data_IF_126687980592
#
_entry.id   IF_126687980592
#
_cell.length_a   1.000
_cell.length_b   1.000
_cell.length_c   1.000
_cell.angle_alpha   90.00
_cell.angle_beta   90.00
_cell.angle_gamma   90.00
#
_symmetry.space_group_name_H-M   'P 1'
#
loop_
_entity.id
_entity.type
_entity.pdbx_description
1 polymer ?
#
# COMPACT_ATOMS: atom_id res chain seq x y z
N UNK A 1 19.46 -10.32 -15.62
CA UNK A 1 18.06 -11.08 -15.59
C UNK A 1 17.02 -9.73 -14.77
N UNK A 2 16.45 -8.85 -15.94
CA UNK A 2 15.15 -7.95 -15.32
C UNK A 2 14.01 -8.24 -13.98
N UNK A 3 14.03 -8.74 -12.75
CA UNK A 3 13.16 -9.05 -12.41
C UNK A 3 11.74 -8.27 -12.58
N UNK A 4 10.48 -8.98 -13.49
CA UNK A 4 9.51 -8.62 -13.21
C UNK A 4 8.87 -7.74 -12.03
N UNK A 5 9.18 -7.06 -12.85
CA UNK A 5 8.22 -5.60 -11.35
C UNK A 5 6.86 -5.97 -11.60
N UNK A 6 6.41 -6.76 -10.49
CA UNK A 6 5.03 -7.00 -10.16
C UNK A 6 4.20 -5.87 -10.07
N UNK A 7 3.23 -5.69 -10.68
CA UNK A 7 2.81 -4.54 -10.99
C UNK A 7 1.48 -4.62 -10.70
N UNK A 8 1.59 -4.22 -9.15
CA UNK A 8 -0.21 -3.95 -8.10
C UNK A 8 -0.79 -2.80 -8.72
N UNK A 9 -2.37 -2.99 -9.29
CA UNK A 9 -3.35 -2.53 -9.60
C UNK A 9 -3.41 -1.16 -8.79
N UNK A 10 -3.92 -0.27 -9.29
CA UNK A 10 -3.92 1.03 -8.10
C UNK A 10 -4.91 0.74 -7.39
N UNK A 11 -5.82 -0.08 -7.61
CA UNK A 11 -7.16 -0.30 -6.00
C UNK A 11 -6.58 -1.27 -5.37
N UNK A 12 -5.64 -2.18 -5.42
CA UNK A 12 -4.87 -3.08 -4.76
C UNK A 12 -3.67 -2.47 -3.88
N UNK A 13 -3.14 -1.46 -4.27
CA UNK A 13 -2.49 -0.51 -3.76
C UNK A 13 -3.00 0.55 -2.26
N UNK A 14 -4.34 0.84 -3.16
CA UNK A 14 -5.17 1.31 -2.39
C UNK A 14 -5.68 0.83 -0.79
N UNK A 15 -6.28 -0.43 -1.55
CA UNK A 15 -6.82 -1.59 -0.60
C UNK A 15 -5.57 -1.64 0.78
N UNK A 16 -4.56 -2.00 0.40
CA UNK A 16 -3.26 -3.26 1.40
C UNK A 16 -2.77 -1.43 1.85
N UNK A 17 -2.85 -0.09 1.22
CA UNK A 17 -2.59 0.96 2.22
C UNK A 17 -3.44 1.37 3.01
N UNK A 18 -4.96 1.21 2.67
CA UNK A 18 -5.92 1.73 3.27
C UNK A 18 -5.78 0.58 4.83
N UNK A 19 -5.61 -0.38 4.88
CA UNK A 19 -5.51 -1.72 5.53
C UNK A 19 -4.78 -1.59 6.32
N UNK A 20 -3.06 -0.88 6.00
CA UNK A 20 -2.14 -0.75 6.36
C UNK A 20 -2.46 0.93 7.31
N UNK A 21 -3.28 2.22 7.20
CA UNK A 21 -3.79 3.17 7.68
C UNK A 21 -4.57 2.73 9.01
N UNK A 22 -5.48 1.83 8.68
CA UNK A 22 -6.44 1.31 9.48
C UNK A 22 -6.07 0.93 10.62
N UNK A 23 -5.33 0.45 10.45
CA UNK A 23 -4.22 -0.31 11.60
C UNK A 23 -4.74 -1.75 12.25
N UNK A 24 -5.24 -2.50 11.20
CA UNK A 24 -6.61 -3.89 11.48
C UNK A 24 -5.56 -4.60 11.48
N UNK A 25 -4.49 -4.34 10.42
CA UNK A 25 -3.50 -5.66 10.22
C UNK A 25 -2.01 -4.92 10.10
N UNK A 26 -0.73 -5.36 10.93
CA UNK A 26 0.15 -4.48 10.54
C UNK A 26 1.17 -4.60 9.42
N UNK A 27 1.58 -3.82 9.07
CA UNK A 27 2.69 -4.05 7.53
C UNK A 27 3.31 -5.51 7.13
N UNK A 28 4.06 -6.03 8.25
CA UNK A 28 4.15 -7.07 8.15
C UNK A 28 3.58 -8.12 7.81
N UNK A 29 2.51 -8.52 8.31
CA UNK A 29 1.16 -9.00 8.19
C UNK A 29 0.73 -9.38 6.78
N UNK A 30 0.26 -8.04 6.56
CA UNK A 30 -0.30 -7.54 5.10
C UNK A 30 0.68 -7.80 4.08
N UNK A 31 2.17 -7.52 3.94
CA UNK A 31 3.36 -8.30 3.34
C UNK A 31 2.92 -9.51 2.99
N UNK A 32 2.37 -10.54 4.22
CA UNK A 32 2.44 -11.94 3.78
C UNK A 32 1.62 -12.11 3.43
N UNK A 33 0.18 -11.83 4.06
CA UNK A 33 -1.02 -11.79 3.32
C UNK A 33 -1.01 -11.50 1.97
N UNK A 34 -0.83 -10.74 1.49
CA UNK A 34 -0.80 -10.17 -0.01
C UNK A 34 0.51 -10.81 -0.98
N UNK A 35 0.96 -11.15 -0.48
CA UNK A 35 2.89 -11.51 -0.82
C UNK A 35 3.55 -10.40 -1.38
N UNK A 36 3.24 -9.05 -0.65
CA UNK A 36 3.83 -7.76 -1.28
C UNK A 36 4.93 -7.57 -0.31
N UNK A 37 5.78 -6.97 -0.39
CA UNK A 37 7.43 -6.28 0.30
C UNK A 37 6.66 -5.24 1.11
N UNK A 38 7.39 -5.85 2.26
CA UNK A 38 6.85 -5.01 3.27
C UNK A 38 7.09 -3.36 3.35
N UNK A 39 8.17 -2.99 2.39
CA UNK A 39 8.57 -1.97 1.81
C UNK A 39 7.65 -0.99 1.07
N UNK A 40 7.03 -2.01 0.62
CA UNK A 40 5.84 -1.26 -0.25
C UNK A 40 4.70 -0.92 0.08
N UNK A 41 4.54 -1.52 1.00
CA UNK A 41 3.38 -1.44 2.27
C UNK A 41 3.23 -0.51 3.00
N UNK A 42 4.88 -0.31 3.37
CA UNK A 42 5.13 1.40 4.10
C UNK A 42 4.85 2.67 3.30
N UNK A 43 5.36 2.22 1.80
CA UNK A 43 5.33 3.38 0.62
C UNK A 43 4.11 3.71 0.23
N UNK A 44 3.01 2.88 0.29
CA UNK A 44 1.98 3.24 0.08
C UNK A 44 0.68 3.52 1.07
N UNK A 45 1.48 3.22 2.19
CA UNK A 45 0.66 3.98 3.57
C UNK A 45 0.88 5.36 3.34
N UNK A 46 1.95 5.59 3.41
CA UNK A 46 2.64 6.81 3.14
C UNK A 46 2.12 7.81 1.97
N UNK A 47 2.11 7.19 0.83
CA UNK A 47 1.43 7.79 -0.39
C UNK A 47 -0.49 7.98 -0.26
N UNK A 48 -0.93 7.31 0.28
CA UNK A 48 -1.99 7.38 0.91
C UNK A 48 -2.16 8.58 1.80
N UNK A 49 -1.31 8.62 2.77
CA UNK A 49 -1.38 9.57 4.19
C UNK A 49 -0.84 10.79 3.25
N UNK A 50 0.18 10.94 2.54
CA UNK A 50 0.34 12.30 1.52
C UNK A 50 -0.54 13.13 0.23
N UNK A 51 -1.39 11.76 -0.09
CA UNK A 51 -2.15 12.18 -2.02
C UNK A 51 -3.32 12.15 -1.10
N UNK A 52 -4.31 11.12 0.37
CA UNK A 52 -5.40 11.65 0.77
C UNK A 52 -5.98 13.17 0.72
N UNK A 53 -5.44 14.02 1.21
CA UNK A 53 -5.82 15.31 1.01
C UNK A 53 -5.93 15.86 0.15
N UNK A 54 -5.17 15.75 -0.98
CA UNK A 54 -5.34 16.01 -2.70
C UNK A 54 -6.61 15.64 -3.12
N UNK A 55 -7.07 14.18 -2.23
CA UNK A 55 -8.52 13.84 -2.79
C UNK A 55 -9.82 14.31 -2.12
N UNK A 56 -9.32 14.97 -1.10
CA UNK A 56 -10.86 16.06 -0.34
C UNK A 56 -10.73 17.87 -0.86
N UNK A 57 -9.24 18.08 -1.14
CA UNK A 57 -9.21 19.51 -2.00
C UNK A 57 -9.89 19.40 -3.20
N UNK A 58 -11.24 19.96 -2.75
CA UNK A 58 -12.12 20.35 -3.78
C UNK A 58 -12.47 22.38 -4.07
#
# INVERSE_FOLDING_TARGET
MKRKRKQYNGAFKAKVGLEAVMGVKTVAQLAREYEVHPMLVSQWKRTIRDRLHELFEK
#
